data_IF_646821034915
#
_entry.id   IF_646821034915
#
_cell.length_a   1.000
_cell.length_b   1.000
_cell.length_c   1.000
_cell.angle_alpha   90.00
_cell.angle_beta   90.00
_cell.angle_gamma   90.00
#
_symmetry.space_group_name_H-M   'P 1'
#
loop_
_entity.id
_entity.type
_entity.pdbx_description
1 polymer ?
#
# COMPACT_ATOMS: atom_id res chain seq x y z
N UNK A 1 22.44 -30.56 21.22
CA UNK A 1 20.91 -30.10 20.21
C UNK A 1 20.61 -28.62 20.25
N UNK A 2 21.10 -27.44 20.29
CA UNK A 2 20.39 -26.31 20.35
C UNK A 2 19.20 -26.22 19.55
N UNK A 3 17.94 -25.70 20.04
CA UNK A 3 16.87 -25.59 19.76
C UNK A 3 16.52 -24.41 18.89
N UNK A 4 16.72 -24.49 17.72
CA UNK A 4 16.78 -23.98 16.35
C UNK A 4 15.41 -22.98 16.58
N UNK A 5 14.45 -23.98 16.78
CA UNK A 5 13.15 -23.02 16.54
C UNK A 5 12.96 -21.98 17.68
N UNK A 6 13.68 -22.14 18.91
CA UNK A 6 13.88 -21.25 19.59
C UNK A 6 14.52 -19.79 19.60
N UNK A 7 15.64 -19.96 18.85
CA UNK A 7 16.64 -18.50 18.23
C UNK A 7 15.55 -18.25 16.82
N UNK A 8 15.13 -18.74 15.94
CA UNK A 8 14.73 -18.17 14.40
C UNK A 8 13.48 -17.61 15.03
N UNK A 9 12.61 -17.87 16.08
CA UNK A 9 10.84 -17.06 15.80
C UNK A 9 11.72 -15.22 16.46
N UNK A 10 12.22 -15.17 17.17
CA UNK A 10 13.07 -13.47 17.62
C UNK A 10 13.82 -13.22 16.77
N UNK A 11 14.40 -13.54 15.68
CA UNK A 11 15.27 -13.51 14.63
C UNK A 11 14.23 -12.54 13.30
N UNK A 12 13.15 -13.74 13.16
CA UNK A 12 11.65 -13.29 12.26
C UNK A 12 11.53 -12.31 12.84
N UNK A 13 11.01 -11.78 13.91
CA UNK A 13 10.30 -11.26 14.51
C UNK A 13 10.88 -9.18 14.70
N UNK A 14 12.06 -9.56 14.51
CA UNK A 14 13.11 -8.63 14.15
C UNK A 14 12.83 -8.26 13.04
N UNK A 15 13.08 -8.83 12.16
CA UNK A 15 13.09 -8.06 10.58
C UNK A 15 11.89 -8.11 9.62
N UNK A 16 10.85 -8.68 10.85
CA UNK A 16 9.56 -7.92 10.18
C UNK A 16 8.85 -6.72 11.05
N UNK A 17 9.66 -6.69 11.80
CA UNK A 17 9.31 -5.24 12.77
C UNK A 17 10.16 -4.38 12.07
N UNK A 18 11.41 -4.20 11.45
CA UNK A 18 12.22 -3.69 10.81
C UNK A 18 11.16 -3.15 9.16
N UNK A 19 10.74 -4.43 8.77
CA UNK A 19 10.17 -3.76 7.54
C UNK A 19 8.80 -3.15 7.79
N UNK A 20 8.15 -3.51 8.97
CA UNK A 20 6.70 -3.07 9.58
C UNK A 20 5.96 -4.43 9.01
N UNK A 21 6.03 -5.51 8.83
CA UNK A 21 4.86 -6.58 8.28
C UNK A 21 3.89 -6.01 8.38
N UNK A 22 3.18 -5.72 9.40
CA UNK A 22 1.75 -5.60 9.26
C UNK A 22 0.90 -4.78 9.19
N UNK A 23 1.82 -3.83 8.30
CA UNK A 23 1.09 -2.84 6.97
C UNK A 23 1.26 -3.20 5.96
N UNK A 24 1.48 -4.71 5.98
CA UNK A 24 1.19 -5.23 4.51
C UNK A 24 -0.29 -4.98 3.99
N UNK A 25 -1.21 -4.89 5.51
CA UNK A 25 -2.65 -5.03 5.13
C UNK A 25 -3.51 -3.68 4.34
N UNK A 26 -2.87 -2.95 4.52
CA UNK A 26 -2.61 -1.94 3.36
C UNK A 26 -2.77 -1.78 1.69
N UNK A 27 -1.51 -2.30 1.23
CA UNK A 27 -2.09 -2.75 -0.13
C UNK A 27 -1.90 -4.38 -0.75
N UNK A 28 -2.00 -5.47 0.41
CA UNK A 28 -2.01 -6.55 -0.05
C UNK A 28 -3.56 -6.79 -0.40
N UNK A 29 -4.94 -5.98 0.25
CA UNK A 29 -6.22 -6.66 -0.20
C UNK A 29 -6.13 -5.66 -1.49
N UNK A 30 -5.98 -4.91 -1.57
CA UNK A 30 -5.97 -4.00 -2.79
C UNK A 30 -5.27 -4.96 -4.37
N UNK A 31 -4.41 -5.53 -4.14
CA UNK A 31 -3.82 -6.58 -5.18
C UNK A 31 -4.38 -7.52 -5.32
N UNK A 32 -4.83 -8.24 -4.00
CA UNK A 32 -5.82 -9.64 -4.04
C UNK A 32 -7.22 -9.21 -4.79
N UNK A 33 -7.73 -7.86 -4.10
CA UNK A 33 -9.07 -7.39 -5.62
C UNK A 33 -8.93 -7.05 -6.63
N UNK A 34 -7.77 -6.56 -7.23
CA UNK A 34 -7.58 -6.65 -8.60
C UNK A 34 -6.99 -8.34 -8.93
N UNK A 35 -6.54 -8.92 -8.56
CA UNK A 35 -6.33 -10.41 -8.99
C UNK A 35 -7.75 -11.02 -9.27
N UNK A 36 -8.64 -10.95 -8.00
CA UNK A 36 -9.76 -11.38 -8.47
C UNK A 36 -10.98 -11.14 -9.50
N UNK A 37 -10.65 -9.75 -9.77
CA UNK A 37 -11.19 -9.10 -10.84
C UNK A 37 -10.54 -9.52 -11.98
N UNK A 38 -9.73 -9.48 -12.28
CA UNK A 38 -9.12 -9.97 -13.35
C UNK A 38 -8.84 -11.61 -13.77
N UNK A 39 -9.07 -12.40 -12.40
CA UNK A 39 -9.53 -13.68 -13.23
C UNK A 39 -10.99 -13.62 -12.74
N UNK A 40 -11.43 -13.12 -13.30
CA UNK A 40 -13.21 -13.35 -13.05
C UNK A 40 -13.97 -14.56 -13.82
N UNK A 41 -13.37 -14.29 -14.98
CA UNK A 41 -14.03 -15.44 -15.87
C UNK A 41 -13.67 -17.11 -14.81
N UNK A 42 -13.02 -16.86 -14.05
CA UNK A 42 -12.51 -18.47 -13.31
C UNK A 42 -12.71 -18.05 -11.98
N UNK A 43 -13.89 -17.17 -11.61
CA UNK A 43 -14.49 -16.70 -10.41
C UNK A 43 -13.33 -16.72 -9.71
N UNK A 44 -12.70 -15.65 -10.00
CA UNK A 44 -11.42 -14.94 -9.19
C UNK A 44 -10.28 -15.38 -9.21
N UNK A 45 -10.02 -16.79 -9.22
CA UNK A 45 -9.34 -17.98 -8.94
C UNK A 45 -8.21 -17.91 -10.28
N UNK A 46 -7.33 -17.21 -9.89
CA UNK A 46 -6.17 -17.18 -10.98
C UNK A 46 -4.89 -18.73 -11.22
N UNK A 47 -5.23 -19.68 -10.55
CA UNK A 47 -4.53 -21.40 -10.40
C UNK A 47 -3.48 -20.98 -8.70
N UNK A 48 -2.95 -21.81 -8.54
CA UNK A 48 -1.89 -21.62 -7.26
C UNK A 48 -0.95 -20.94 -7.54
N UNK A 49 -0.06 -21.19 -9.04
CA UNK A 49 0.98 -20.57 -8.92
C UNK A 49 1.27 -19.18 -9.29
N UNK A 50 0.31 -18.86 -9.80
CA UNK A 50 0.17 -17.44 -10.04
C UNK A 50 -0.36 -16.57 -8.75
N UNK A 51 -1.32 -17.06 -8.17
CA UNK A 51 -1.55 -17.09 -5.75
C UNK A 51 -0.42 -16.56 -5.67
N UNK A 52 0.51 -17.97 -5.56
CA UNK A 52 1.49 -17.98 -5.02
C UNK A 52 2.97 -16.85 -5.11
N UNK A 53 3.17 -16.97 -6.75
CA UNK A 53 3.65 -15.85 -7.19
C UNK A 53 3.78 -14.05 -6.83
N UNK A 54 2.37 -13.96 -6.84
CA UNK A 54 1.45 -12.50 -6.53
C UNK A 54 2.15 -12.12 -5.24
N UNK A 55 1.53 -13.26 -4.49
CA UNK A 55 2.47 -13.09 -2.73
C UNK A 55 3.52 -12.74 -2.70
N UNK A 56 4.63 -13.93 -3.16
CA UNK A 56 5.95 -13.75 -3.21
C UNK A 56 6.25 -12.06 -3.50
N UNK A 57 6.17 -11.93 -5.08
CA UNK A 57 6.28 -10.44 -5.32
C UNK A 57 5.89 -9.19 -4.56
N UNK A 58 4.86 -9.44 -4.03
CA UNK A 58 4.39 -8.26 -2.74
C UNK A 58 5.37 -8.16 -1.47
N UNK A 59 5.39 -9.48 -1.17
CA UNK A 59 6.28 -9.47 0.25
C UNK A 59 7.83 -9.02 -0.71
N UNK A 60 8.31 -9.21 -1.34
CA UNK A 60 9.82 -8.80 -1.65
C UNK A 60 9.39 -7.46 -2.13
N UNK A 61 8.74 -6.80 -2.93
CA UNK A 61 8.31 -5.26 -3.33
C UNK A 61 8.58 -4.66 -2.04
N UNK A 62 7.54 -5.09 -0.79
CA UNK A 62 7.35 -4.64 0.26
C UNK A 62 8.59 -4.26 1.30
N UNK A 63 8.93 -5.17 1.39
CA UNK A 63 10.25 -5.80 2.10
C UNK A 63 11.32 -4.39 1.33
N UNK A 64 11.59 -4.53 -0.04
CA UNK A 64 12.74 -3.90 -0.45
C UNK A 64 12.46 -2.45 -0.37
N UNK A 65 11.28 -2.11 -0.70
CA UNK A 65 10.50 -0.98 -0.06
C UNK A 65 10.86 -0.02 0.94
N UNK A 66 10.50 -1.01 1.91
CA UNK A 66 10.96 -0.56 3.63
C UNK A 66 12.38 -0.48 3.85
N UNK A 67 12.44 -1.65 3.34
CA UNK A 67 14.27 -1.92 3.62
C UNK A 67 15.34 -0.51 3.05
N UNK A 68 14.52 0.08 1.66
CA UNK A 68 15.31 1.39 1.33
C UNK A 68 14.80 2.23 1.76
N UNK A 69 13.70 2.46 2.35
CA UNK A 69 13.45 3.55 2.90
C UNK A 69 14.21 3.67 4.82
N UNK A 70 14.26 2.94 5.49
CA UNK A 70 14.97 3.13 6.57
C UNK A 70 16.80 3.24 6.49
N UNK A 71 17.37 2.49 5.02
CA UNK A 71 18.78 2.97 4.48
C UNK A 71 18.71 4.70 4.48
N UNK A 72 17.50 4.81 3.47
CA UNK A 72 17.64 6.59 2.95
C UNK A 72 16.89 7.12 4.26
N UNK A 73 16.26 7.25 4.95
CA UNK A 73 16.30 8.55 6.13
C UNK A 73 17.13 7.69 7.45
N UNK A 74 17.94 6.99 7.57
CA UNK A 74 18.71 6.64 8.83
C UNK A 74 19.13 8.02 9.26
N UNK A 75 19.65 9.14 8.74
CA UNK A 75 20.12 10.55 9.13
C UNK A 75 19.29 11.14 9.73
N UNK A 76 18.13 11.19 9.52
CA UNK A 76 16.84 12.11 10.24
C UNK A 76 15.94 11.06 10.84
N UNK A 77 15.91 9.49 10.70
CA UNK A 77 15.52 9.02 11.63
C UNK A 77 16.29 8.85 13.13
N UNK A 78 17.60 9.02 13.11
CA UNK A 78 18.08 9.35 14.09
C UNK A 78 18.19 10.49 15.40
N UNK A 79 17.68 11.61 14.09
CA UNK A 79 17.45 12.72 14.63
C UNK A 79 15.93 13.11 15.73
N UNK A 80 14.79 12.16 14.86
CA UNK A 80 13.47 12.21 15.19
C UNK A 80 13.46 11.57 16.79
N UNK A 81 12.74 12.36 17.46
CA UNK A 81 12.56 11.92 19.18
C UNK A 81 11.66 10.46 18.52
N UNK A 82 10.37 10.29 17.59
CA UNK A 82 9.58 9.14 17.48
C UNK A 82 10.11 7.95 16.58
N UNK A 83 11.19 8.34 15.73
CA UNK A 83 11.84 7.55 15.29
C UNK A 83 13.48 7.13 15.73
N UNK A 84 13.69 7.80 16.51
CA UNK A 84 15.75 7.23 17.05
C UNK A 84 15.70 6.16 17.45
N UNK A 85 14.43 5.57 18.02
CA UNK A 85 14.63 4.04 18.47
C UNK A 85 14.14 2.80 17.14
N UNK A 86 14.32 3.77 15.78
CA UNK A 86 14.37 2.42 15.12
C UNK A 86 15.48 1.50 15.02
N UNK A 87 15.41 0.42 14.13
CA UNK A 87 16.20 -0.52 14.51
C UNK A 87 17.83 -0.15 14.17
N UNK A 88 17.74 0.65 12.71
CA UNK A 88 19.06 1.24 12.34
C UNK A 88 19.76 2.22 13.28
N UNK A 89 19.50 3.37 13.40
CA UNK A 89 19.80 4.00 14.31
C UNK A 89 20.03 3.80 15.22
N UNK A 90 19.27 2.85 16.38
CA UNK A 90 19.26 2.01 17.34
C UNK A 90 21.08 1.31 17.53
N UNK A 91 21.33 0.59 16.31
CA UNK A 91 22.63 0.13 15.91
C UNK A 91 22.17 -1.89 16.55
N UNK A 92 20.37 -1.93 16.26
CA UNK A 92 20.46 -3.38 16.32
C UNK A 92 19.99 -3.98 14.93
N UNK A 93 20.31 -3.21 13.75
CA UNK A 93 20.82 -4.16 12.53
C UNK A 93 21.89 -3.18 12.07
N UNK A 94 22.51 -3.76 11.36
CA UNK A 94 23.78 -3.21 10.53
C UNK A 94 23.29 -2.42 9.63
N UNK A 95 23.71 -1.69 8.93
CA UNK A 95 23.47 -1.15 7.08
C UNK A 95 24.02 -2.00 6.53
N UNK A 96 25.05 -3.02 6.41
CA UNK A 96 25.04 -4.32 5.37
C UNK A 96 24.27 -5.28 5.57
N UNK A 97 23.63 -5.42 6.62
CA UNK A 97 22.03 -6.13 6.45
C UNK A 97 21.18 -5.75 6.36
N UNK A 98 20.85 -4.43 6.50
CA UNK A 98 19.47 -3.86 5.73
C UNK A 98 20.05 -3.65 4.21
N UNK A 99 21.19 -3.25 3.56
CA UNK A 99 21.07 -3.53 1.98
C UNK A 99 20.98 -5.05 1.37
N UNK A 100 21.32 -5.88 2.47
CA UNK A 100 21.51 -7.05 1.79
C UNK A 100 20.07 -7.53 1.84
N UNK A 101 19.37 -7.29 2.76
CA UNK A 101 17.99 -7.34 2.89
C UNK A 101 17.28 -6.52 1.33
N UNK A 102 17.81 -5.33 1.37
CA UNK A 102 16.80 -4.36 0.04
C UNK A 102 17.30 -5.83 -1.07
N UNK A 103 18.99 -5.99 -1.46
CA UNK A 103 19.00 -6.40 -2.37
C UNK A 103 18.39 -7.96 -2.49
N UNK A 104 18.11 -8.50 -1.82
CA UNK A 104 17.63 -10.04 -2.11
C UNK A 104 16.27 -9.76 -2.01
N UNK A 105 15.50 -8.46 -1.78
CA UNK A 105 14.51 -8.56 -1.99
C UNK A 105 14.21 -8.09 -3.52
N UNK A 106 14.93 -7.45 -3.76
CA UNK A 106 15.28 -7.16 -5.24
C UNK A 106 15.12 -7.75 -6.30
N UNK A 107 15.98 -8.84 -6.07
CA UNK A 107 16.28 -9.86 -7.02
C UNK A 107 15.01 -10.94 -6.79
N UNK A 108 14.49 -11.14 -5.65
CA UNK A 108 13.00 -11.76 -5.52
C UNK A 108 11.76 -11.33 -6.45
N UNK A 109 11.88 -10.11 -6.39
CA UNK A 109 10.69 -9.18 -6.99
C UNK A 109 11.08 -9.92 -8.20
N UNK A 110 11.83 -9.83 -9.39
CA UNK A 110 12.43 -9.90 -10.36
C UNK A 110 12.40 -11.34 -10.88
N UNK A 111 12.51 -12.17 -9.90
CA UNK A 111 12.43 -13.71 -10.20
C UNK A 111 10.81 -14.01 -10.26
N UNK A 112 10.16 -13.23 -9.12
CA UNK A 112 8.53 -13.74 -8.89
C UNK A 112 7.94 -13.59 -10.27
N UNK A 113 8.31 -11.86 -10.87
CA UNK A 113 7.69 -11.16 -12.21
C UNK A 113 8.37 -11.92 -13.04
N UNK A 114 9.54 -12.73 -13.36
CA UNK A 114 9.88 -13.51 -14.09
C UNK A 114 9.08 -14.75 -14.75
N UNK A 115 8.84 -15.00 -13.17
CA UNK A 115 7.74 -16.61 -13.13
C UNK A 115 6.72 -16.58 -13.36
N UNK A 116 5.94 -15.06 -13.41
CA UNK A 116 4.82 -14.70 -13.79
C UNK A 116 4.78 -14.83 -15.34
N UNK A 117 5.32 -13.78 -15.65
CA UNK A 117 4.84 -13.46 -17.51
C UNK A 117 5.95 -12.69 -17.66
N UNK A 118 6.59 -12.62 -19.33
CA UNK A 118 7.01 -11.52 -19.76
C UNK A 118 6.98 -10.53 -19.29
N UNK A 119 5.79 -9.42 -19.40
CA UNK A 119 5.53 -7.96 -19.06
C UNK A 119 5.47 -8.10 -18.20
N UNK A 120 5.18 -8.73 -16.95
CA UNK A 120 5.94 -8.59 -15.75
C UNK A 120 7.14 -8.53 -15.66
N UNK A 121 8.16 -9.23 -16.01
CA UNK A 121 9.29 -9.52 -16.02
C UNK A 121 10.00 -7.71 -16.58
N UNK A 122 9.88 -7.15 -17.14
CA UNK A 122 10.01 -6.40 -18.51
C UNK A 122 9.49 -4.99 -17.35
N UNK A 123 8.36 -5.25 -16.50
CA UNK A 123 7.86 -3.90 -15.78
C UNK A 123 8.82 -3.76 -14.18
N UNK A 124 9.55 -5.42 -13.81
CA UNK A 124 10.16 -5.01 -12.54
C UNK A 124 10.69 -4.19 -11.94
N UNK A 125 11.44 -3.62 -13.29
CA UNK A 125 12.78 -3.01 -12.34
C UNK A 125 12.17 -1.78 -12.23
N UNK A 126 10.79 -0.85 -13.25
CA UNK A 126 10.50 0.46 -13.15
C UNK A 126 9.65 0.54 -12.11
N UNK A 127 9.04 -0.83 -11.47
CA UNK A 127 8.27 -0.93 -10.37
C UNK A 127 8.95 -0.71 -8.80
N UNK A 128 10.73 -1.63 -9.32
CA UNK A 128 11.78 -1.22 -8.10
C UNK A 128 12.09 0.28 -8.06
N UNK A 129 12.41 1.06 -9.30
CA UNK A 129 12.55 2.37 -9.12
C UNK A 129 11.55 3.40 -8.74
N UNK A 130 10.57 3.23 -8.72
CA UNK A 130 9.14 3.81 -8.51
C UNK A 130 8.73 3.49 -6.97
N UNK A 131 8.98 1.91 -6.21
CA UNK A 131 8.87 2.08 -4.65
C UNK A 131 10.08 2.36 -4.35
N UNK A 132 11.38 2.57 -4.87
CA UNK A 132 12.63 3.61 -3.82
C UNK A 132 12.52 4.86 -3.93
N UNK A 133 12.12 5.19 -5.03
CA UNK A 133 12.17 6.96 -5.23
C UNK A 133 11.22 7.68 -4.12
N UNK A 134 10.15 7.18 -4.12
CA UNK A 134 8.91 7.46 -3.23
C UNK A 134 9.78 7.72 -2.03
N UNK A 135 10.78 7.25 -1.14
CA UNK A 135 11.51 7.33 0.04
C UNK A 135 13.06 8.51 -0.06
N UNK A 136 12.91 8.99 -1.12
CA UNK A 136 13.50 10.32 -1.54
C UNK A 136 12.65 11.66 -1.68
N UNK A 137 11.81 11.65 -1.64
CA UNK A 137 11.12 12.50 -2.12
C UNK A 137 10.62 13.85 -1.39
N UNK A 138 10.31 13.36 -0.12
CA UNK A 138 10.53 14.70 0.84
C UNK A 138 11.53 15.68 1.24
N UNK A 139 13.15 15.33 0.31
CA UNK A 139 13.76 15.89 0.17
C UNK A 139 13.45 17.17 -1.06
N UNK A 140 13.13 17.05 -2.24
CA UNK A 140 12.73 17.93 -3.17
C UNK A 140 11.33 18.22 -3.64
N UNK A 141 10.68 17.88 -2.56
CA UNK A 141 8.96 17.21 -3.36
C UNK A 141 7.98 17.79 -2.65
N UNK A 142 7.14 18.71 -2.20
CA UNK A 142 6.23 18.80 -1.54
C UNK A 142 4.92 17.46 -1.28
N UNK A 143 5.01 17.18 -2.93
CA UNK A 143 3.75 16.06 -2.71
C UNK A 143 4.61 14.74 -2.56
N UNK A 144 4.79 14.53 -1.70
CA UNK A 144 5.35 12.97 -1.20
C UNK A 144 4.51 11.89 -1.04
N UNK A 145 3.12 12.54 -0.25
CA UNK A 145 2.18 11.90 -0.10
C UNK A 145 1.07 11.33 -1.66
N UNK A 146 1.90 11.39 -2.42
CA UNK A 146 1.27 11.33 -4.13
C UNK A 146 1.92 10.44 -4.51
N UNK A 147 3.24 10.54 -4.31
CA UNK A 147 4.22 9.49 -4.56
C UNK A 147 4.22 8.14 -4.10
N UNK A 148 3.89 7.85 -2.62
CA UNK A 148 3.55 6.98 -1.95
C UNK A 148 2.58 6.61 -2.33
N UNK A 149 1.58 7.28 -2.61
CA UNK A 149 0.35 6.77 -3.30
C UNK A 149 0.85 5.84 -4.73
N UNK A 150 1.67 6.36 -5.56
CA UNK A 150 1.88 5.73 -6.91
C UNK A 150 2.64 5.04 -6.29
N UNK A 151 3.26 4.18 -5.38
CA UNK A 151 4.17 3.28 -5.44
C UNK A 151 3.61 2.22 -4.47
N UNK A 152 2.75 2.59 -3.88
CA UNK A 152 1.48 1.53 -3.35
C UNK A 152 0.35 1.10 -5.05
N UNK A 153 0.13 1.86 -5.78
CA UNK A 153 -0.80 1.37 -6.56
C UNK A 153 -0.09 0.91 -7.86
N UNK A 154 0.95 0.52 -7.64
CA UNK A 154 1.42 -0.67 -8.70
C UNK A 154 1.67 -2.13 -8.18
N UNK A 155 1.13 -2.23 -6.90
CA UNK A 155 0.36 -3.61 -6.17
C UNK A 155 -0.85 -4.13 -6.79
N UNK A 156 -2.09 -3.15 -7.03
CA UNK A 156 -3.24 -3.64 -7.52
C UNK A 156 -2.82 -3.70 -9.32
N UNK A 157 -1.92 -2.68 -10.05
CA UNK A 157 -1.63 -3.17 -11.27
C UNK A 157 -0.69 -4.04 -11.48
N UNK A 158 0.14 -4.89 -10.45
CA UNK A 158 0.84 -5.89 -11.14
C UNK A 158 0.39 -6.82 -11.14
N UNK A 159 -0.58 -7.20 -9.73
CA UNK A 159 -1.46 -8.32 -9.27
C UNK A 159 -2.78 -8.33 -10.67
N UNK A 160 -3.11 -7.56 -11.12
CA UNK A 160 -3.96 -7.53 -13.07
C UNK A 160 -3.05 -8.41 -13.97
N UNK A 161 -1.65 -7.66 -14.19
CA UNK A 161 -0.98 -7.64 -15.03
C UNK A 161 -0.50 -9.30 -14.55
N UNK A 162 -0.42 -9.74 -13.37
CA UNK A 162 0.15 -11.29 -13.34
C UNK A 162 -0.46 -12.28 -13.78
N UNK A 163 -1.89 -11.87 -13.74
CA UNK A 163 -2.88 -12.61 -14.29
C UNK A 163 -3.16 -12.76 -16.07
N UNK A 164 -3.12 -11.23 -16.38
CA UNK A 164 -3.79 -10.72 -17.76
C UNK A 164 -2.62 -10.83 -18.50
N UNK A 165 -1.42 -10.72 -18.59
CA UNK A 165 -0.08 -10.73 -19.01
C UNK A 165 -0.04 -9.80 -19.81
N UNK A 166 0.01 -9.85 -21.09
CA UNK A 166 -0.21 -8.57 -21.96
C UNK A 166 -1.68 -8.42 -22.76
N UNK A 167 -2.67 -9.70 -22.50
CA UNK A 167 -4.07 -9.39 -22.97
C UNK A 167 -4.81 -9.39 -22.47
N UNK A 168 -4.60 -7.62 -22.39
CA UNK A 168 -5.51 -6.76 -21.34
C UNK A 168 -6.58 -5.51 -22.46
N UNK A 169 -7.61 -5.93 -22.43
CA UNK A 169 -8.68 -5.11 -22.85
C UNK A 169 -8.67 -3.43 -22.61
N UNK A 170 -9.69 -2.36 -23.56
CA UNK A 170 -9.58 -1.34 -23.14
C UNK A 170 -10.41 -0.78 -21.52
N UNK A 171 -11.24 -1.90 -21.35
CA UNK A 171 -11.90 -1.73 -20.64
C UNK A 171 -10.97 -2.31 -19.23
N UNK A 172 -10.56 -3.59 -18.79
CA UNK A 172 -9.19 -3.47 -18.09
C UNK A 172 -8.23 -2.47 -17.93
N UNK A 173 -7.72 -2.28 -18.91
CA UNK A 173 -6.72 -0.94 -18.84
C UNK A 173 -7.46 0.45 -17.83
N UNK A 174 -8.62 0.61 -18.12
CA UNK A 174 -9.78 1.64 -17.57
C UNK A 174 -9.74 1.32 -16.53
N UNK A 175 -10.26 -0.22 -16.01
CA UNK A 175 -10.74 -0.62 -14.84
C UNK A 175 -9.29 -0.46 -13.34
N UNK A 176 -8.32 -1.12 -14.57
CA UNK A 176 -6.84 -0.93 -13.11
C UNK A 176 -6.30 0.33 -13.30
N UNK A 177 -6.66 1.27 -14.40
CA UNK A 177 -6.17 2.89 -13.89
C UNK A 177 -6.74 3.51 -12.84
N UNK A 178 -8.48 3.67 -12.77
CA UNK A 178 -9.26 4.08 -12.02
C UNK A 178 -8.97 2.80 -10.40
N UNK A 179 -8.61 1.94 -10.47
CA UNK A 179 -8.04 1.21 -9.16
C UNK A 179 -7.12 1.59 -8.98
N UNK A 180 -5.97 2.05 -9.50
CA UNK A 180 -4.56 2.52 -9.39
C UNK A 180 -4.45 3.99 -8.80
N UNK A 181 -5.57 5.09 -9.34
CA UNK A 181 -6.25 5.90 -8.71
C UNK A 181 -7.14 5.95 -7.35
N UNK A 182 -7.69 5.52 -7.08
CA UNK A 182 -8.36 4.75 -5.63
C UNK A 182 -7.31 5.02 -4.87
N UNK A 183 -6.38 3.99 -4.87
CA UNK A 183 -5.30 3.67 -4.03
C UNK A 183 -4.62 4.62 -3.88
N UNK A 184 -3.90 5.39 -5.03
CA UNK A 184 -3.02 6.84 -5.08
C UNK A 184 -3.90 7.88 -4.25
N UNK A 185 -4.90 8.20 -4.38
CA UNK A 185 -6.06 8.96 -3.43
C UNK A 185 -6.22 8.64 -1.94
N UNK A 186 -6.41 7.44 -1.79
CA UNK A 186 -6.72 7.18 -0.17
C UNK A 186 -5.45 7.38 0.44
N UNK A 187 -4.34 6.71 -0.47
CA UNK A 187 -3.18 6.52 0.28
C UNK A 187 -2.94 8.01 0.35
N UNK A 188 -2.90 9.09 -0.54
CA UNK A 188 -2.87 10.61 -0.38
C UNK A 188 -3.47 10.84 1.09
N UNK A 189 -4.57 10.93 0.69
CA UNK A 189 -5.34 10.96 2.01
C UNK A 189 -4.81 11.06 3.92
N UNK A 190 -4.38 9.65 3.54
CA UNK A 190 -4.46 8.99 5.01
C UNK A 190 -3.05 9.48 5.70
N UNK A 191 -1.56 9.58 4.61
CA UNK A 191 -0.46 9.73 4.79
C UNK A 191 -0.14 11.08 5.30
N UNK A 192 -0.99 12.51 4.34
CA UNK A 192 -1.35 13.74 5.12
C UNK A 192 -1.68 13.65 6.47
N UNK A 193 -2.54 13.09 6.71
CA UNK A 193 -3.15 12.90 8.34
C UNK A 193 -1.49 12.16 9.19
N UNK A 194 -1.49 11.37 8.83
CA UNK A 194 -0.04 10.75 9.74
C UNK A 194 0.95 11.54 9.78
N UNK A 195 1.49 12.17 8.33
CA UNK A 195 1.96 13.52 8.15
C UNK A 195 2.35 14.40 9.46
N UNK A 196 0.93 14.56 9.70
CA UNK A 196 0.94 16.29 11.20
C UNK A 196 1.71 15.32 12.31
N UNK A 197 1.86 14.20 12.37
CA UNK A 197 2.74 13.75 13.55
C UNK A 197 3.98 14.52 13.63
N UNK A 198 5.04 14.74 12.44
CA UNK A 198 6.05 15.17 12.42
C UNK A 198 6.40 16.15 11.69
N UNK A 199 5.04 17.30 11.86
CA UNK A 199 4.86 18.83 11.31
C UNK A 199 6.19 19.54 11.87
N UNK A 200 6.46 19.94 13.11
CA UNK A 200 7.57 20.40 13.84
C UNK A 200 8.98 20.57 13.26
N UNK A 201 9.24 18.78 13.32
CA UNK A 201 10.08 18.26 13.11
C UNK A 201 10.36 18.23 11.68
N UNK A 202 9.87 18.27 10.55
CA UNK A 202 10.15 17.82 9.07
C UNK A 202 10.32 19.45 8.90
N UNK A 203 9.53 20.44 9.24
CA UNK A 203 9.64 21.69 9.21
C UNK A 203 10.99 22.31 9.77
N UNK A 204 11.40 22.13 10.70
CA UNK A 204 12.83 22.40 11.65
C UNK A 204 14.01 21.96 10.88
N UNK A 205 13.72 20.65 9.93
CA UNK A 205 14.83 19.95 9.64
C UNK A 205 14.84 20.18 7.61
N UNK A 206 14.07 20.76 7.30
CA UNK A 206 13.84 21.38 6.30
C UNK A 206 13.48 20.00 4.95
N UNK A 207 12.55 19.46 5.27
CA UNK A 207 11.66 18.40 4.37
C UNK A 207 10.34 18.94 4.21
N UNK A 208 10.46 18.67 3.32
CA UNK A 208 9.07 19.09 2.58
C UNK A 208 7.79 18.09 2.78
N UNK A 209 6.73 18.30 2.18
CA UNK A 209 5.30 17.76 2.85
C UNK A 209 4.48 18.96 2.46
N UNK A 210 3.24 18.36 1.75
CA UNK A 210 2.11 19.40 1.78
C UNK A 210 1.47 19.78 3.24
N UNK A 211 1.95 19.28 4.09
CA UNK A 211 1.60 19.62 5.35
C UNK A 211 2.63 21.08 6.00
N UNK A 212 4.55 20.82 5.48
CA UNK A 212 5.16 21.85 5.95
C UNK A 212 4.61 22.88 4.72
N UNK A 213 4.06 22.72 3.45
CA UNK A 213 4.04 23.58 2.77
C UNK A 213 3.01 24.91 2.67
N UNK A 214 1.62 23.88 2.99
CA UNK A 214 0.45 24.40 3.39
C UNK A 214 -0.26 24.74 4.44
N UNK A 215 0.77 24.12 5.40
CA UNK A 215 -0.05 24.22 6.82
C UNK A 215 -0.81 22.93 7.22
N UNK A 216 -1.32 22.57 9.04
CA UNK A 216 -1.83 21.73 9.06
C UNK A 216 -2.97 21.81 8.39
N UNK A 217 -3.87 22.99 8.42
CA UNK A 217 -5.59 23.10 8.44
C UNK A 217 -5.57 22.74 6.85
N UNK A 218 -4.86 23.35 5.97
CA UNK A 218 -4.81 23.09 4.85
C UNK A 218 -4.59 22.01 4.33
N UNK A 219 -3.37 21.16 4.46
CA UNK A 219 -3.41 19.22 4.09
C UNK A 219 -4.77 19.04 4.51
N UNK A 220 -4.97 19.48 6.03
CA UNK A 220 -6.40 18.18 6.33
C UNK A 220 -7.42 18.26 5.48
N UNK A 221 -7.75 19.77 5.07
CA UNK A 221 -8.44 19.86 3.82
C UNK A 221 -8.10 19.38 2.45
N UNK A 222 -6.87 19.39 2.12
CA UNK A 222 -6.20 18.21 0.61
C UNK A 222 -6.58 17.05 0.99
N UNK A 223 -6.60 16.52 2.01
CA UNK A 223 -6.49 15.01 2.35
C UNK A 223 -8.10 15.26 2.64
N UNK A 224 -8.99 15.62 3.30
CA UNK A 224 -10.78 15.09 2.50
C UNK A 224 -10.81 15.00 1.60
N UNK A 225 -10.47 16.46 0.44
CA UNK A 225 -10.61 16.42 -1.04
C UNK A 225 -10.06 14.73 -1.41
N UNK A 226 -8.84 14.34 -1.14
CA UNK A 226 -8.13 13.22 -1.93
C UNK A 226 -9.56 11.87 -1.27
N UNK A 227 -10.04 12.27 -0.47
CA UNK A 227 -10.85 10.75 0.43
C UNK A 227 -12.04 11.04 -0.52
N UNK A 228 -12.40 12.13 -0.68
CA UNK A 228 -13.89 12.66 -1.68
C UNK A 228 -13.40 11.73 -2.82
N UNK A 229 -12.33 12.44 -3.52
CA UNK A 229 -12.50 11.92 -5.18
C UNK A 229 -12.44 10.55 -4.74
N UNK A 230 -11.83 9.73 -4.00
CA UNK A 230 -11.30 8.64 -3.90
C UNK A 230 -12.98 7.82 -4.00
N UNK A 231 -13.58 8.34 -2.79
CA UNK A 231 -14.92 7.99 -3.01
C UNK A 231 -15.85 8.03 -4.48
N UNK A 232 -15.97 8.87 -5.09
CA UNK A 232 -16.28 8.86 -6.32
C UNK A 232 -15.81 8.11 -7.27
N UNK A 233 -14.18 7.76 -7.44
CA UNK A 233 -13.70 6.99 -8.24
C UNK A 233 -14.38 5.42 -7.47
N UNK A 234 -14.04 5.21 -6.40
CA UNK A 234 -14.59 3.55 -6.15
C UNK A 234 -16.10 3.34 -6.19
N UNK A 235 -17.30 4.50 -6.20
CA UNK A 235 -18.11 4.24 -6.62
C UNK A 235 -18.81 4.03 -8.57
N UNK A 236 -17.74 4.68 -9.32
CA UNK A 236 -17.29 4.34 -10.65
C UNK A 236 -17.17 3.20 -10.40
N UNK A 237 -15.96 2.73 -10.08
CA UNK A 237 -15.14 1.60 -10.09
C UNK A 237 -16.04 0.51 -10.05
N UNK A 238 -17.14 0.28 -9.21
CA UNK A 238 -18.25 -0.43 -8.73
C UNK A 238 -19.30 -0.85 -10.18
N UNK A 239 -19.65 0.48 -10.90
CA UNK A 239 -20.04 0.43 -12.29
C UNK A 239 -19.76 -0.10 -13.14
N UNK A 240 -18.30 0.19 -13.32
CA UNK A 240 -16.95 0.02 -14.31
C UNK A 240 -17.46 -1.77 -14.51
N UNK A 241 -16.99 -2.06 -13.42
CA UNK A 241 -16.96 -3.38 -12.59
C UNK A 241 -18.88 -4.16 -12.85
N UNK A 242 -19.44 -3.80 -12.94
CA UNK A 242 -20.99 -4.08 -12.83
C UNK A 242 -21.24 -4.56 -11.88
N UNK A 243 -21.09 -4.20 -10.82
CA UNK A 243 -20.91 -4.76 -9.42
C UNK A 243 -22.28 -4.31 -8.57
N UNK A 244 -22.69 -5.73 -7.84
CA UNK A 244 -24.11 -5.06 -7.57
C UNK A 244 -24.09 -4.50 -6.22
N UNK A 245 -25.63 -4.35 -5.24
CA UNK A 245 -25.48 -3.91 -4.07
C UNK A 245 -24.67 -3.78 -3.42
N UNK A 246 -24.35 -5.35 -3.05
CA UNK A 246 -23.34 -5.57 -1.93
C UNK A 246 -21.75 -4.85 -2.02
N UNK A 247 -21.60 -4.44 -3.44
CA UNK A 247 -20.18 -3.70 -3.18
C UNK A 247 -20.80 -2.37 -2.82
N UNK A 248 -21.82 -1.70 -3.11
CA UNK A 248 -22.60 -0.29 -2.83
C UNK A 248 -23.01 -0.10 -1.19
N UNK A 249 -23.06 -1.55 -0.50
CA UNK A 249 -23.20 -1.45 1.00
C UNK A 249 -21.69 -1.04 1.15
N UNK A 250 -20.65 -2.16 0.97
CA UNK A 250 -19.27 -2.05 1.50
C UNK A 250 -19.06 -0.29 1.22
N UNK A 251 -19.16 0.07 0.02
CA UNK A 251 -18.78 1.50 -0.45
C UNK A 251 -18.82 2.50 0.56
N UNK A 252 -20.02 2.44 1.28
CA UNK A 252 -20.60 3.30 2.33
C UNK A 252 -20.10 3.42 3.48
N UNK A 253 -20.29 1.79 3.73
CA UNK A 253 -18.98 1.43 4.85
C UNK A 253 -18.00 1.85 4.75
N UNK A 254 -17.24 1.85 3.90
CA UNK A 254 -15.73 2.90 3.45
C UNK A 254 -15.94 4.03 3.70
N UNK A 255 -17.32 4.63 2.92
CA UNK A 255 -17.16 6.05 3.34
C UNK A 255 -17.42 6.60 4.42
N UNK A 256 -18.23 6.13 5.10
CA UNK A 256 -18.31 6.03 6.83
C UNK A 256 -17.34 5.64 7.57
N UNK A 257 -15.75 5.21 7.47
CA UNK A 257 -14.42 4.79 8.00
C UNK A 257 -13.88 6.10 7.83
N UNK A 258 -14.10 6.70 6.29
CA UNK A 258 -12.84 7.94 5.96
C UNK A 258 -13.52 9.16 6.93
N UNK A 259 -15.06 9.10 6.79
CA UNK A 259 -15.43 10.45 7.42
C UNK A 259 -15.15 10.75 8.80
N UNK A 260 -15.40 9.24 9.40
CA UNK A 260 -15.04 9.19 11.30
C UNK A 260 -13.25 9.38 11.34
N UNK A 261 -12.58 8.62 10.18
CA UNK A 261 -11.06 8.91 10.07
C UNK A 261 -10.82 10.87 10.42
N UNK A 262 -11.76 11.39 9.40
CA UNK A 262 -11.00 12.70 9.22
C UNK A 262 -11.96 13.44 10.54
N UNK A 263 -13.04 12.99 11.14
CA UNK A 263 -13.25 13.50 12.12
C UNK A 263 -12.52 13.23 13.63
N UNK A 264 -11.61 12.13 13.95
CA UNK A 264 -10.82 12.05 14.76
C UNK A 264 -9.94 13.10 14.71
N UNK A 265 -8.95 13.04 13.18
CA UNK A 265 -7.91 13.91 13.28
C UNK A 265 -8.25 15.53 13.50
N UNK A 266 -9.33 15.95 13.57
CA UNK A 266 -9.71 16.84 13.73
C UNK A 266 -10.02 17.26 14.93
N UNK A 267 -10.31 16.74 16.11
CA UNK A 267 -10.61 16.89 17.13
C UNK A 267 -10.04 16.21 18.26
N UNK A 268 -8.79 15.12 17.84
CA UNK A 268 -8.39 14.70 18.60
C UNK A 268 -7.13 14.74 19.05
N UNK A 269 -6.51 14.70 19.85
CA UNK A 269 -4.76 14.81 20.01
C UNK A 269 -4.06 14.01 19.12
N UNK A 270 -2.67 13.55 18.71
CA UNK A 270 -1.85 13.12 17.82
C UNK A 270 -1.65 11.45 18.21
N UNK A 271 -1.83 10.98 19.43
CA UNK A 271 -1.58 10.15 20.37
C UNK A 271 -3.28 8.85 19.62
N UNK A 272 -4.35 9.54 19.77
CA UNK A 272 -5.36 9.13 18.93
C UNK A 272 -5.08 8.50 17.61
N UNK A 273 -4.22 9.46 16.85
CA UNK A 273 -4.30 9.33 15.64
C UNK A 273 -3.61 8.23 15.42
N UNK A 274 -2.71 7.29 15.89
CA UNK A 274 -1.45 6.62 15.89
C UNK A 274 -2.65 4.98 15.60
N UNK A 275 -3.97 4.95 16.83
CA UNK A 275 -4.57 4.25 16.81
C UNK A 275 -5.65 3.73 15.83
N UNK A 276 -6.46 4.77 15.56
CA UNK A 276 -7.70 4.98 15.05
C UNK A 276 -7.44 4.71 13.44
N UNK A 277 -5.97 5.55 13.22
CA UNK A 277 -5.82 5.87 11.65
C UNK A 277 -5.15 4.49 11.48
N UNK A 278 -4.77 3.56 12.02
CA UNK A 278 -3.95 2.29 11.49
C UNK A 278 -5.13 1.42 10.97
N UNK A 279 -6.12 1.42 12.25
CA UNK A 279 -6.93 0.08 12.59
C UNK A 279 -8.11 0.71 11.34
N UNK A 280 -8.82 1.83 11.14
CA UNK A 280 -9.42 2.16 10.01
C UNK A 280 -9.19 2.48 8.77
N UNK A 281 -7.93 2.37 8.51
CA UNK A 281 -7.28 2.05 6.97
C UNK A 281 -7.14 0.72 6.47
N UNK A 282 -6.73 -0.16 7.80
CA UNK A 282 -6.82 -1.37 7.56
C UNK A 282 -8.61 -2.36 7.49
N UNK A 283 -9.43 -1.62 8.08
CA UNK A 283 -10.62 -2.33 7.68
C UNK A 283 -10.94 -1.37 6.39
N UNK A 284 -10.90 -0.27 5.42
CA UNK A 284 -11.01 0.01 4.52
C UNK A 284 -10.57 -0.54 3.47
N UNK A 285 -9.74 -0.81 3.52
CA UNK A 285 -8.71 -2.27 2.53
C UNK A 285 -9.37 -3.63 2.84
N UNK A 286 -9.96 -4.14 4.04
CA UNK A 286 -10.49 -5.63 3.98
C UNK A 286 -11.66 -5.11 3.69
N UNK A 287 -12.72 -4.32 3.87
CA UNK A 287 -13.89 -4.29 3.06
C UNK A 287 -13.71 -4.40 1.72
N UNK A 288 -12.83 -3.43 1.54
CA UNK A 288 -13.08 -3.34 -0.32
C UNK A 288 -12.57 -4.72 -0.83
N UNK A 289 -11.21 -5.38 -0.52
CA UNK A 289 -11.40 -7.08 -0.96
C UNK A 289 -12.62 -7.96 -0.11
N UNK A 290 -12.86 -8.09 0.82
CA UNK A 290 -14.13 -8.70 0.66
C UNK A 290 -15.25 -8.70 0.30
N UNK A 291 -15.72 -6.86 -0.32
CA UNK A 291 -16.93 -7.32 -1.22
C UNK A 291 -16.65 -7.07 -2.67
N UNK A 292 -15.16 -7.02 -3.45
CA UNK A 292 -14.87 -7.32 -4.42
C UNK A 292 -14.95 -9.10 -4.44
N UNK A 293 -14.31 -9.96 -3.86
CA UNK A 293 -14.20 -11.36 -3.56
C UNK A 293 -15.67 -11.73 -3.59
N UNK A 294 -16.84 -11.19 -2.95
CA UNK A 294 -18.28 -11.39 -2.87
C UNK A 294 -18.89 -11.77 -4.03
N UNK A 295 -18.33 -9.76 -4.76
CA UNK A 295 -19.18 -9.52 -6.37
C UNK A 295 -18.48 -10.38 -7.48
N UNK A 296 -17.14 -11.24 -6.95
CA UNK A 296 -16.55 -11.95 -8.29
C UNK A 296 -16.69 -13.42 -7.72
N UNK A 297 -16.79 -14.06 -6.75
CA UNK A 297 -17.14 -15.04 -6.39
C UNK A 297 -18.67 -15.36 -6.46
N UNK A 298 -19.61 -15.29 -6.12
CA UNK A 298 -20.78 -15.20 -6.18
C UNK A 298 -21.97 -14.75 -7.33
N UNK A 299 -21.37 -13.62 -8.36
CA UNK A 299 -21.78 -13.45 -9.78
C UNK A 299 -21.84 -14.73 -10.42
N UNK A 300 -21.14 -15.76 -10.23
CA UNK A 300 -21.33 -17.09 -11.26
C UNK A 300 -22.31 -18.12 -10.49
N UNK A 301 -23.55 -17.65 -9.26
CA UNK A 301 -24.20 -18.64 -9.00
C UNK A 301 -25.58 -18.18 -9.60
N UNK A 302 -25.69 -17.06 -10.05
CA UNK A 302 -27.73 -16.44 -10.14
C UNK A 302 -27.66 -16.42 -11.77
N UNK A 303 -27.53 -17.31 -13.06
CA UNK A 303 -27.88 -17.27 -14.36
C UNK A 303 -28.72 -18.17 -13.80
N UNK A 304 -30.27 -17.61 -13.67
CA UNK A 304 -31.70 -18.42 -13.52
C UNK A 304 -31.55 -19.05 -15.16
N UNK A 305 -31.57 -20.17 -15.63
CA UNK A 305 -31.56 -20.12 -16.96
C UNK A 305 -32.67 -20.01 -17.74
#
# INVERSE_FOLDING_TARGET
>A
MFDVHCLMFPILKKWASFVRFSHTVFALPFALAAMLVAARENRGWPGARVFGLILAAMVCARTCAMAFNRIADRKFDALNPRTQNRHLPAGRISLAGAMLLCALSAAGLVAASWLLNPLCFYLSPVALVIVCFYSLTKRFTDYTHVWLGVALAIAPIGAWLAVKGAHVTPLEILQMTVLAAIVVLWLTGFDIIYALQDYDFDRAHGLRSLVVAWGPKNALAAAFLAHMLMCGLLFGFGLLCRFRIAYFVGWFLIAACLVMEHWIARRRGLNWINLAFFRLNALVSVIFLIIVAAEVIFQGGFRMR
#
